data_IF_163614837463
#
_entry.id   IF_163614837463
#
_cell.length_a   1.000
_cell.length_b   1.000
_cell.length_c   1.000
_cell.angle_alpha   90.00
_cell.angle_beta   90.00
_cell.angle_gamma   90.00
#
_symmetry.space_group_name_H-M   'P 1'
#
loop_
_entity.id
_entity.type
_entity.pdbx_description
1 polymer ?
#
# COMPACT_ATOMS: atom_id res chain seq x y z
N UNK A 1 1.29 0.08 7.80
CA UNK A 1 2.08 -1.48 7.38
C UNK A 1 2.70 -1.97 6.50
N UNK A 2 2.69 -1.30 5.02
CA UNK A 2 3.46 -1.85 4.41
C UNK A 2 5.09 -0.82 4.29
N UNK A 3 5.11 0.08 5.31
CA UNK A 3 6.15 0.74 5.32
C UNK A 3 6.94 -0.54 6.64
N UNK A 4 6.49 -1.28 7.37
CA UNK A 4 6.69 -1.97 8.49
C UNK A 4 7.36 -3.47 8.03
N UNK A 5 6.97 -3.80 7.21
CA UNK A 5 6.69 -5.15 6.88
C UNK A 5 7.50 -5.70 5.11
N UNK A 6 7.49 -4.62 4.56
CA UNK A 6 7.64 -4.68 3.35
C UNK A 6 7.14 -5.67 1.84
N UNK A 7 7.58 -6.68 0.92
CA UNK A 7 7.47 -7.42 0.55
C UNK A 7 6.14 -8.53 1.20
N UNK A 8 6.70 -9.11 2.48
CA UNK A 8 5.83 -9.94 3.06
C UNK A 8 4.24 -9.57 3.40
N UNK A 9 4.17 -8.10 3.44
CA UNK A 9 3.13 -7.24 3.14
C UNK A 9 2.16 -7.66 1.91
N UNK A 10 2.70 -7.70 1.40
CA UNK A 10 1.97 -7.73 -0.57
C UNK A 10 0.90 -8.61 -0.37
N UNK A 11 -0.10 -8.45 -1.46
CA UNK A 11 -0.96 -9.05 -1.49
C UNK A 11 -1.87 -9.41 -0.33
N UNK A 12 -1.42 -9.09 0.76
CA UNK A 12 -2.34 -9.59 2.18
C UNK A 12 -3.94 -8.56 1.94
N UNK A 13 -4.81 -9.73 2.41
CA UNK A 13 -6.16 -9.09 2.63
C UNK A 13 -6.13 -8.65 3.71
N UNK A 14 -6.96 -7.28 3.91
CA UNK A 14 -7.01 -6.39 5.00
C UNK A 14 -8.43 -6.01 5.16
N UNK A 15 -9.18 -5.57 6.52
CA UNK A 15 -10.44 -5.88 6.67
C UNK A 15 -10.47 -3.90 7.25
N UNK A 16 -11.16 -2.64 6.72
CA UNK A 16 -11.51 -1.65 7.43
C UNK A 16 -12.76 -1.21 7.20
N UNK A 17 -13.27 -0.45 8.00
CA UNK A 17 -14.45 0.39 8.19
C UNK A 17 -14.19 1.48 7.23
N UNK A 18 -12.96 2.13 6.78
CA UNK A 18 -12.91 3.38 6.32
C UNK A 18 -11.42 3.95 5.40
N UNK A 19 -11.31 4.29 4.77
CA UNK A 19 -10.21 5.15 3.88
C UNK A 19 -10.53 6.16 3.23
N UNK A 20 -9.53 6.79 3.44
CA UNK A 20 -9.47 8.28 3.23
C UNK A 20 -9.70 8.51 1.34
N UNK A 21 -9.35 7.31 0.63
CA UNK A 21 -9.90 7.24 -0.65
C UNK A 21 -11.03 6.74 -1.02
N UNK A 22 -11.73 6.68 -0.14
CA UNK A 22 -13.49 5.85 -0.35
C UNK A 22 -14.30 7.26 -0.74
N UNK A 23 -15.34 7.29 -1.92
CA UNK A 23 -15.62 8.02 -2.07
C UNK A 23 -16.78 8.21 -1.31
N UNK A 24 -16.53 8.98 -0.03
CA UNK A 24 -17.80 9.49 1.29
C UNK A 24 -17.77 10.77 1.03
N UNK A 25 -19.18 11.23 1.30
CA UNK A 25 -19.76 12.55 1.93
C UNK A 25 -20.95 12.57 2.33
N UNK A 26 -21.14 13.19 3.06
CA UNK A 26 -22.68 13.23 4.09
C UNK A 26 -22.58 14.04 4.45
N UNK A 27 -24.03 14.55 4.64
CA UNK A 27 -25.14 15.29 5.39
C UNK A 27 -24.61 15.91 6.66
N UNK A 28 -24.44 15.03 7.44
CA UNK A 28 -24.20 15.34 9.06
C UNK A 28 -22.71 15.80 8.74
N UNK A 29 -21.75 15.49 8.22
CA UNK A 29 -20.64 16.05 8.04
C UNK A 29 -20.37 17.56 7.06
N UNK A 30 -21.30 18.34 6.96
CA UNK A 30 -21.48 19.40 5.83
C UNK A 30 -20.71 18.71 4.73
N UNK A 31 -19.84 19.52 3.81
CA UNK A 31 -19.04 19.50 2.96
C UNK A 31 -17.58 18.58 3.26
N UNK A 32 -17.42 18.23 3.82
CA UNK A 32 -16.56 17.45 3.80
C UNK A 32 -16.63 16.20 2.69
N UNK A 33 -15.69 15.43 2.50
CA UNK A 33 -15.67 14.10 1.88
C UNK A 33 -14.50 13.48 3.11
N UNK A 34 -14.39 12.49 2.21
CA UNK A 34 -13.41 11.01 3.23
C UNK A 34 -11.76 11.85 2.87
N UNK A 35 -11.70 12.26 1.34
CA UNK A 35 -10.27 12.46 1.03
C UNK A 35 -10.18 14.41 1.45
N UNK A 36 -11.30 15.00 1.75
CA UNK A 36 -10.80 16.65 2.15
C UNK A 36 -10.78 16.58 3.68
N UNK A 37 -10.83 15.53 4.07
CA UNK A 37 -10.87 15.34 5.90
C UNK A 37 -9.73 14.70 6.00
N UNK A 38 -8.92 13.78 5.35
CA UNK A 38 -7.75 13.52 5.29
C UNK A 38 -6.76 14.01 4.95
N UNK A 39 -6.69 14.99 4.14
CA UNK A 39 -5.72 16.22 3.45
C UNK A 39 -6.16 17.04 4.68
N UNK A 40 -6.65 17.80 5.28
CA UNK A 40 -7.16 18.25 6.64
C UNK A 40 -5.85 18.17 7.79
N UNK A 41 -6.50 16.74 7.96
CA UNK A 41 -5.86 16.39 8.98
C UNK A 41 -4.13 15.89 8.57
N UNK A 42 -3.80 15.68 7.64
CA UNK A 42 -2.49 15.54 7.15
C UNK A 42 -2.10 17.10 7.02
N UNK A 43 -2.28 17.51 6.63
CA UNK A 43 -1.93 19.09 6.98
C UNK A 43 -1.99 20.12 8.29
N UNK A 44 -2.93 19.22 8.88
CA UNK A 44 -2.51 19.79 11.03
C UNK A 44 -1.75 18.71 11.31
N UNK A 45 -1.26 17.38 11.15
CA UNK A 45 -0.99 16.94 12.14
C UNK A 45 0.38 16.15 11.45
N UNK A 46 0.66 16.31 10.37
CA UNK A 46 1.66 15.84 9.40
C UNK A 46 1.60 14.39 9.11
N UNK A 47 0.57 13.63 9.39
CA UNK A 47 0.35 12.00 9.22
C UNK A 47 -1.26 12.00 8.42
N UNK A 48 -1.05 10.83 8.06
CA UNK A 48 -2.76 10.11 7.41
C UNK A 48 -3.61 10.08 9.06
N UNK A 49 -5.14 10.04 8.73
CA UNK A 49 -5.68 9.80 9.89
C UNK A 49 -5.62 8.23 10.06
N UNK A 50 -5.81 7.94 11.09
CA UNK A 50 -6.08 6.12 11.02
C UNK A 50 -7.61 6.68 11.91
N UNK A 51 -8.33 5.20 11.24
CA UNK A 51 -9.61 5.04 10.52
C UNK A 51 -10.47 5.87 11.82
N UNK A 52 -9.63 5.27 13.44
CA UNK A 52 -10.90 5.80 14.73
C UNK A 52 -11.15 7.38 14.70
N UNK A 53 -10.18 8.01 13.71
CA UNK A 53 -10.19 9.48 14.28
C UNK A 53 -11.26 9.81 13.42
N UNK A 54 -11.30 9.36 11.99
CA UNK A 54 -12.72 9.83 11.11
C UNK A 54 -13.88 9.35 11.67
N UNK A 55 -14.05 7.86 12.49
CA UNK A 55 -14.95 7.80 13.51
C UNK A 55 -15.39 8.61 14.66
N UNK A 56 -14.50 8.46 15.16
CA UNK A 56 -14.69 10.37 16.15
C UNK A 56 -15.46 11.35 15.94
N UNK A 57 -14.82 11.69 15.11
CA UNK A 57 -15.20 12.81 14.53
C UNK A 57 -16.81 12.74 13.75
N UNK A 58 -17.17 11.65 13.30
CA UNK A 58 -18.43 11.47 12.83
C UNK A 58 -19.38 10.93 13.98
N UNK A 59 -18.90 10.24 14.91
CA UNK A 59 -19.72 10.16 15.89
C UNK A 59 -20.16 11.55 16.77
N UNK A 60 -19.17 12.48 16.59
CA UNK A 60 -19.17 14.00 17.45
C UNK A 60 -20.61 14.51 16.54
N UNK A 61 -20.21 14.53 14.99
CA UNK A 61 -20.94 15.16 13.88
C UNK A 61 -22.58 14.69 14.71
N UNK A 62 -22.92 13.35 14.21
CA UNK A 62 -24.28 12.41 14.52
C UNK A 62 -24.48 12.83 16.00
N UNK A 63 -23.99 13.23 16.61
CA UNK A 63 -24.34 13.70 18.17
C UNK A 63 -24.71 15.09 18.16
N UNK A 64 -24.32 16.22 17.80
CA UNK A 64 -24.56 17.28 17.00
C UNK A 64 -26.10 17.20 16.40
N UNK A 65 -26.25 16.43 15.32
CA UNK A 65 -27.10 16.62 14.15
C UNK A 65 -28.29 15.66 14.75
N UNK A 66 -28.54 14.95 15.85
CA UNK A 66 -28.99 14.53 17.20
C UNK A 66 -29.64 15.62 17.85
N UNK A 67 -28.84 16.09 18.48
CA UNK A 67 -29.56 17.49 19.40
C UNK A 67 -29.88 18.60 18.19
N UNK A 68 -29.92 18.88 17.06
CA UNK A 68 -30.40 19.55 15.88
C UNK A 68 -31.84 18.86 15.73
N UNK A 69 -31.87 17.71 15.63
CA UNK A 69 -33.02 16.86 15.53
C UNK A 69 -34.24 16.98 16.58
N UNK A 70 -33.66 16.57 17.70
CA UNK A 70 -34.35 16.46 18.77
C UNK A 70 -34.87 17.87 19.40
N UNK A 71 -34.16 19.16 19.01
CA UNK A 71 -34.50 20.42 19.62
C UNK A 71 -34.14 20.30 21.02
N UNK A 72 -32.97 19.11 21.60
CA UNK A 72 -32.97 19.26 23.20
C UNK A 72 -31.36 18.89 23.05
N UNK A 73 -31.01 18.96 24.57
CA UNK A 73 -29.68 18.18 25.09
C UNK A 73 -30.35 17.29 25.68
N UNK A 74 -31.21 17.01 26.40
CA UNK A 74 -31.09 15.90 27.37
C UNK A 74 -31.44 14.56 26.58
N UNK A 75 -30.34 13.80 26.99
CA UNK A 75 -29.36 12.69 27.01
C UNK A 75 -30.39 11.66 26.18
N UNK A 76 -31.63 11.13 26.68
CA UNK A 76 -32.77 10.28 26.14
C UNK A 76 -33.79 10.74 25.12
N UNK A 77 -33.85 12.12 24.60
CA UNK A 77 -34.22 12.71 23.54
C UNK A 77 -33.19 12.93 22.80
N UNK A 78 -32.09 12.92 22.78
CA UNK A 78 -31.04 13.19 21.77
C UNK A 78 -30.76 11.12 21.25
N UNK A 79 -30.70 10.25 22.23
CA UNK A 79 -30.44 9.29 21.67
C UNK A 79 -31.84 8.52 20.78
N UNK A 80 -33.32 8.95 21.16
CA UNK A 80 -34.30 8.69 20.64
C UNK A 80 -34.38 9.10 19.12
N UNK A 81 -33.44 10.65 18.96
CA UNK A 81 -33.73 11.10 17.69
C UNK A 81 -32.48 10.77 16.99
N UNK A 82 -31.72 10.24 17.25
CA UNK A 82 -30.41 9.34 16.37
C UNK A 82 -30.64 7.61 16.34
N UNK A 83 -31.36 7.22 17.23
CA UNK A 83 -31.65 5.38 16.83
C UNK A 83 -32.52 5.91 15.41
N UNK A 84 -33.61 6.68 15.08
CA UNK A 84 -34.25 6.74 14.24
C UNK A 84 -33.30 7.20 12.76
N UNK A 85 -31.60 8.24 12.94
CA UNK A 85 -31.36 8.24 11.93
C UNK A 85 -30.39 7.15 11.14
N UNK A 86 -31.01 7.82 9.52
CA UNK A 86 -29.94 7.11 8.46
C UNK A 86 -29.49 8.27 7.56
N UNK A 87 -27.89 8.38 7.94
CA UNK A 87 -27.07 9.37 7.42
C UNK A 87 -25.86 9.44 6.64
N UNK A 88 -25.66 9.99 5.95
CA UNK A 88 -24.54 9.93 5.08
C UNK A 88 -23.61 10.06 5.85
N UNK A 89 -22.16 9.98 5.58
CA UNK A 89 -21.02 10.71 6.04
C UNK A 89 -19.46 10.40 5.73
N UNK A 90 -18.55 11.05 6.07
CA UNK A 90 -17.13 10.75 5.49
C UNK A 90 -17.19 9.29 5.90
N UNK A 91 -17.31 9.17 6.89
CA UNK A 91 -16.57 7.68 7.60
C UNK A 91 -18.03 6.28 6.90
N UNK A 92 -18.76 6.29 5.92
CA UNK A 92 -19.98 5.52 5.53
C UNK A 92 -21.71 6.25 6.04
N UNK A 93 -22.22 5.26 5.63
CA UNK A 93 -23.56 5.47 5.94
C UNK A 93 -23.58 4.72 7.17
N UNK A 94 -24.90 5.42 7.75
CA UNK A 94 -25.18 5.20 9.50
C UNK A 94 -26.51 4.77 9.26
N UNK A 95 -26.76 3.93 9.88
CA UNK A 95 -27.96 2.93 10.51
C UNK A 95 -27.82 2.38 11.86
N UNK A 96 -28.43 2.32 12.74
CA UNK A 96 -29.04 1.55 13.83
C UNK A 96 -29.37 0.18 13.65
N UNK A 97 -29.54 -1.20 14.31
CA UNK A 97 -30.15 -1.75 14.17
C UNK A 97 -31.17 -2.18 15.61
N UNK A 98 -31.92 -2.27 15.74
CA UNK A 98 -32.97 -2.68 17.08
C UNK A 98 -32.43 -2.96 18.19
N UNK A 99 -31.00 -3.24 18.71
CA UNK A 99 -30.31 -3.33 19.37
C UNK A 99 -29.26 -2.16 19.83
N UNK A 100 -29.56 -1.21 18.70
CA UNK A 100 -28.59 0.32 18.78
C UNK A 100 -27.62 -0.03 17.99
N UNK A 101 -27.03 -1.51 17.58
CA UNK A 101 -25.68 -1.30 16.96
C UNK A 101 -25.21 -0.56 15.39
N UNK A 102 -24.36 -0.10 15.06
CA UNK A 102 -24.26 0.39 13.84
C UNK A 102 -24.57 -0.97 12.88
N UNK A 103 -25.35 -0.89 11.76
CA UNK A 103 -25.07 -1.28 10.53
C UNK A 103 -24.45 -1.35 9.48
N UNK A 104 -23.16 -0.74 10.14
CA UNK A 104 -22.13 -0.28 9.00
C UNK A 104 -21.03 -1.68 8.38
N UNK A 105 -21.03 -1.51 7.22
CA UNK A 105 -20.27 -2.84 6.65
C UNK A 105 -18.93 -3.09 6.91
N UNK A 106 -17.93 -3.66 7.25
CA UNK A 106 -16.67 -3.75 7.14
C UNK A 106 -16.44 -3.77 5.58
N UNK A 107 -14.92 -3.48 5.08
CA UNK A 107 -14.67 -3.05 3.68
C UNK A 107 -13.42 -4.18 3.56
N UNK A 108 -13.25 -4.74 2.38
CA UNK A 108 -12.13 -5.76 2.44
C UNK A 108 -11.26 -4.94 1.24
N UNK A 109 -9.76 -5.09 1.80
CA UNK A 109 -8.68 -3.79 0.57
C UNK A 109 -7.93 -5.08 0.88
N UNK A 110 -7.08 -4.76 -0.18
CA UNK A 110 -5.47 -5.60 -0.48
C UNK A 110 -4.51 -4.62 -0.70
N UNK A 111 -3.49 -4.92 -0.22
CA UNK A 111 -2.09 -4.13 -0.21
C UNK A 111 -1.64 -4.49 -1.39
N UNK A 112 -1.34 -4.10 -3.01
CA UNK A 112 -0.91 -4.55 -3.94
C UNK A 112 0.32 -3.55 -3.89
N UNK A 113 0.79 -3.95 -5.07
CA UNK A 113 1.91 -3.09 -5.22
C UNK A 113 2.08 -1.45 -5.53
N UNK A 114 1.08 -0.84 -4.63
CA UNK A 114 0.94 0.65 -4.66
C UNK A 114 1.16 1.59 -3.17
N UNK A 115 1.10 2.45 -3.18
CA UNK A 115 1.77 3.26 -1.82
C UNK A 115 -0.11 3.47 -0.97
N UNK A 116 -1.14 3.28 -1.44
CA UNK A 116 -2.03 2.60 -0.76
C UNK A 116 -3.09 1.44 -1.13
N UNK A 117 -3.96 0.91 0.19
CA UNK A 117 -4.51 -0.32 -0.08
C UNK A 117 -5.59 -0.03 -1.12
N UNK A 118 -5.62 -1.29 -2.16
CA UNK A 118 -6.63 -1.26 -3.24
C UNK A 118 -7.84 -1.46 -2.31
N UNK A 119 -9.25 -1.00 -2.37
CA UNK A 119 -10.53 -1.17 -2.01
C UNK A 119 -11.06 -2.70 -3.03
N UNK A 120 -11.39 -3.68 -2.49
CA UNK A 120 -11.67 -4.74 -3.24
C UNK A 120 -13.35 -5.51 -2.95
N UNK A 121 -13.64 -5.33 -1.96
CA UNK A 121 -15.30 -4.97 -1.72
C UNK A 121 -15.11 -3.90 -0.70
N UNK A 122 -16.82 -3.58 -0.92
CA UNK A 122 -18.04 -3.77 -1.71
C UNK A 122 -17.58 -3.17 -3.31
N UNK A 123 -18.04 -4.63 -4.40
CA UNK A 123 -17.68 -4.57 -5.87
C UNK A 123 -17.87 -3.60 -6.09
N UNK A 124 -19.45 -2.42 -5.55
CA UNK A 124 -19.85 -1.27 -6.37
C UNK A 124 -19.02 -0.46 -6.10
N UNK A 125 -18.47 -0.36 -5.35
CA UNK A 125 -17.07 1.12 -4.93
C UNK A 125 -15.79 0.44 -5.07
N UNK A 126 -15.66 -0.66 -5.23
CA UNK A 126 -13.90 -1.04 -5.67
C UNK A 126 -13.16 -0.07 -6.06
N UNK A 127 -11.81 0.10 -5.95
CA UNK A 127 -11.14 0.80 -6.75
C UNK A 127 -10.13 -0.22 -7.59
N UNK A 128 -10.48 -1.43 -7.21
CA UNK A 128 -9.59 -2.35 -8.06
C UNK A 128 -9.90 -4.02 -7.89
N UNK A 129 -8.80 -5.03 -8.09
CA UNK A 129 -10.11 -6.31 -8.20
C UNK A 129 -8.96 -7.30 -7.47
N UNK A 130 -8.94 -8.35 -6.91
CA UNK A 130 -8.26 -9.12 -6.02
C UNK A 130 -7.56 -9.68 -7.04
N UNK A 131 -6.22 -9.73 -6.40
CA UNK A 131 -4.86 -10.77 -7.08
C UNK A 131 -5.19 -12.04 -6.05
N UNK A 132 -5.80 -13.40 -6.66
CA UNK A 132 -5.76 -13.52 -6.00
C UNK A 132 -5.43 -15.60 -7.18
N UNK A 133 -4.46 -16.44 -7.40
CA UNK A 133 -3.40 -16.86 -5.74
C UNK A 133 -2.79 -15.46 -5.63
N UNK A 134 -1.61 -15.63 -4.51
CA UNK A 134 -0.66 -15.00 -4.41
C UNK A 134 0.57 -15.04 -5.14
N UNK A 135 1.24 -14.14 -6.28
CA UNK A 135 2.39 -13.64 -6.82
C UNK A 135 3.13 -14.53 -5.74
N UNK A 136 3.97 -15.50 -5.89
CA UNK A 136 5.27 -15.71 -5.47
C UNK A 136 6.36 -14.54 -4.73
N UNK A 137 7.18 -14.85 -3.78
CA UNK A 137 8.74 -14.28 -3.58
C UNK A 137 8.99 -13.70 -4.41
N UNK A 138 9.30 -14.63 -5.79
CA UNK A 138 10.27 -14.26 -6.87
C UNK A 138 9.73 -12.99 -7.19
N UNK A 139 8.44 -13.02 -8.01
CA UNK A 139 7.61 -12.15 -8.42
C UNK A 139 7.42 -11.03 -7.82
N UNK A 140 7.32 -11.47 -6.63
CA UNK A 140 6.87 -9.58 -5.70
C UNK A 140 8.33 -8.72 -5.70
N UNK A 141 9.14 -9.62 -5.66
CA UNK A 141 10.74 -8.93 -5.99
C UNK A 141 11.02 -8.46 -7.34
N UNK A 142 10.96 -8.96 -7.80
CA UNK A 142 10.71 -8.70 -9.75
C UNK A 142 10.36 -6.94 -9.91
N UNK A 143 9.06 -7.18 -9.17
CA UNK A 143 8.05 -5.82 -9.52
C UNK A 143 8.22 -4.93 -8.93
N UNK A 144 8.99 -4.79 -7.61
CA UNK A 144 9.62 -4.22 -6.55
C UNK A 144 10.33 -3.55 -7.09
N UNK A 145 10.14 -2.14 -6.73
CA UNK A 145 11.44 -1.09 -7.87
C UNK A 145 11.94 -0.10 -6.70
N UNK A 146 11.35 -0.24 -5.42
CA UNK A 146 12.06 0.25 -4.41
C UNK A 146 13.55 -0.73 -3.93
N UNK A 147 14.15 0.16 -3.16
CA UNK A 147 15.72 0.24 -2.76
C UNK A 147 15.61 -1.47 -2.12
N UNK A 148 15.95 -2.90 -2.65
CA UNK A 148 15.48 -4.08 -2.21
C UNK A 148 16.67 -5.17 -2.22
N UNK A 149 17.49 -5.28 -1.65
CA UNK A 149 18.79 -6.89 -1.07
C UNK A 149 17.90 -7.46 -1.88
N UNK A 150 17.54 -7.99 -3.49
CA UNK A 150 16.94 -8.79 -3.81
C UNK A 150 18.08 -9.40 -4.74
N UNK A 151 18.07 -10.92 -5.19
CA UNK A 151 18.62 -11.79 -6.66
C UNK A 151 17.69 -11.68 -7.75
N UNK A 152 16.52 -11.24 -7.43
CA UNK A 152 15.38 -11.29 -8.32
C UNK A 152 15.85 -10.21 -9.17
N UNK A 153 15.31 -10.25 -10.41
CA UNK A 153 14.72 -9.45 -11.96
C UNK A 153 14.50 -9.79 -12.76
N UNK A 154 13.52 -9.56 -13.77
CA UNK A 154 13.49 -9.39 -15.15
C UNK A 154 14.27 -9.70 -15.89
N UNK A 155 14.09 -11.01 -16.66
CA UNK A 155 15.37 -10.82 -17.98
C UNK A 155 14.22 -11.78 -19.08
N UNK A 156 14.56 -11.47 -20.51
CA UNK A 156 13.74 -11.58 -21.85
C UNK A 156 11.98 -11.99 -21.11
N UNK A 157 11.81 -10.76 -20.42
CA UNK A 157 10.74 -11.28 -19.75
C UNK A 157 10.02 -12.45 -18.79
N UNK A 158 11.17 -12.73 -18.49
CA UNK A 158 10.70 -13.43 -17.19
C UNK A 158 11.46 -13.36 -16.43
N UNK A 159 10.83 -13.47 -14.60
CA UNK A 159 11.17 -13.17 -13.60
C UNK A 159 11.57 -14.52 -12.76
N UNK A 160 13.23 -14.01 -12.61
CA UNK A 160 14.44 -14.99 -12.32
C UNK A 160 15.27 -14.62 -11.25
N UNK A 161 15.73 -15.54 -10.54
CA UNK A 161 16.68 -15.27 -10.16
C UNK A 161 18.02 -14.63 -11.02
N UNK A 162 18.42 -13.67 -10.56
CA UNK A 162 19.84 -13.20 -11.62
C UNK A 162 21.10 -14.07 -11.67
N UNK A 163 21.42 -14.83 -12.94
CA UNK A 163 22.33 -15.45 -12.93
C UNK A 163 23.27 -14.62 -12.48
N UNK A 164 24.23 -16.02 -12.57
CA UNK A 164 25.99 -15.26 -12.57
C UNK A 164 26.63 -14.98 -13.28
N UNK A 165 27.47 -13.54 -13.19
CA UNK A 165 27.77 -12.38 -14.41
C UNK A 165 26.81 -11.51 -14.15
N UNK A 166 25.68 -11.75 -13.62
CA UNK A 166 24.20 -10.16 -13.52
C UNK A 166 23.94 -9.57 -12.04
N UNK A 167 23.60 -8.18 -11.93
CA UNK A 167 23.51 -7.83 -10.98
C UNK A 167 21.54 -7.58 -10.96
N UNK A 168 20.95 -7.46 -10.03
CA UNK A 168 19.57 -7.38 -9.79
C UNK A 168 19.35 -5.72 -9.95
N UNK A 169 19.19 -4.67 -10.61
CA UNK A 169 19.19 -3.27 -10.64
C UNK A 169 17.60 -2.59 -10.99
N UNK A 170 17.47 -1.32 -10.71
CA UNK A 170 16.57 -0.99 -11.53
C UNK A 170 16.51 -0.35 -11.88
N UNK A 171 16.23 -0.02 -13.20
CA UNK A 171 16.46 0.68 -13.95
C UNK A 171 15.05 1.14 -14.66
N UNK A 172 15.21 2.73 -15.43
CA UNK A 172 14.34 3.45 -16.11
C UNK A 172 14.31 3.00 -17.66
N UNK A 173 13.29 2.06 -17.81
CA UNK A 173 13.22 1.47 -19.00
C UNK A 173 11.68 2.25 -19.58
N UNK A 174 11.59 3.06 -20.69
CA UNK A 174 10.55 3.55 -21.12
C UNK A 174 10.07 4.24 -20.47
N UNK A 175 10.33 4.91 -19.84
CA UNK A 175 9.98 6.46 -18.43
C UNK A 175 9.18 5.06 -17.47
N UNK A 176 9.45 3.66 -17.82
CA UNK A 176 8.65 2.97 -15.87
C UNK A 176 10.03 2.22 -15.42
N UNK A 177 9.99 2.14 -14.20
CA UNK A 177 10.72 1.75 -13.30
C UNK A 177 10.67 0.15 -13.80
N UNK A 178 11.78 -0.91 -13.88
CA UNK A 178 11.50 -1.87 -14.06
C UNK A 178 12.77 -2.53 -12.91
N UNK A 179 12.91 -3.44 -12.26
CA UNK A 179 13.89 -4.65 -11.74
C UNK A 179 13.77 -5.63 -12.84
N UNK A 180 15.45 -5.70 -13.58
CA UNK A 180 16.34 -6.48 -14.69
C UNK A 180 17.62 -7.13 -14.11
N UNK A 181 17.65 -8.35 -14.50
CA UNK A 181 18.96 -9.31 -14.89
C UNK A 181 20.08 -7.90 -15.74
N UNK A 182 21.00 -7.22 -15.04
CA UNK A 182 22.02 -6.92 -15.39
C UNK A 182 23.26 -7.37 -16.15
N UNK A 183 23.88 -7.49 -17.04
CA UNK A 183 25.01 -8.16 -16.78
C UNK A 183 26.36 -6.73 -16.50
N UNK A 184 27.30 -7.53 -15.47
CA UNK A 184 28.32 -6.60 -14.58
C UNK A 184 29.34 -6.47 -15.88
N UNK A 185 29.57 -5.38 -16.50
CA UNK A 185 30.52 -4.83 -17.10
C UNK A 185 31.91 -5.11 -17.04
N UNK A 186 32.71 -5.22 -17.93
CA UNK A 186 34.35 -5.51 -17.59
C UNK A 186 34.80 -4.66 -16.77
N UNK A 187 35.71 -5.00 -16.09
CA UNK A 187 36.39 -5.03 -14.90
C UNK A 187 35.24 -4.87 -13.55
N UNK A 188 34.39 -5.27 -13.87
CA UNK A 188 33.34 -6.28 -12.44
C UNK A 188 33.54 -7.31 -12.93
N UNK A 189 32.76 -8.20 -11.56
CA UNK A 189 32.03 -9.16 -11.36
C UNK A 189 30.84 -9.63 -10.58
N UNK A 190 29.89 -10.45 -10.54
CA UNK A 190 29.06 -10.55 -9.88
C UNK A 190 29.25 -10.84 -8.28
N UNK A 191 29.33 -10.43 -7.41
CA UNK A 191 28.93 -10.68 -5.78
C UNK A 191 27.75 -11.08 -5.47
N UNK A 192 27.75 -12.06 -5.08
CA UNK A 192 26.21 -12.20 -3.89
C UNK A 192 26.53 -12.33 -2.74
N UNK A 193 26.03 -11.42 -2.14
CA UNK A 193 26.07 -10.93 -0.81
C UNK A 193 24.78 -11.17 0.14
N UNK A 194 24.45 -12.47 0.91
CA UNK A 194 23.10 -13.22 1.30
C UNK A 194 22.38 -12.70 0.09
N UNK A 195 20.65 -12.37 0.08
CA UNK A 195 20.18 -11.42 -0.62
C UNK A 195 20.55 -11.04 -1.93
N UNK A 196 21.71 -9.95 -1.42
CA UNK A 196 21.65 -9.03 -2.55
C UNK A 196 22.69 -9.39 -3.55
N UNK A 197 22.41 -9.34 -5.47
CA UNK A 197 23.43 -9.79 -5.95
C UNK A 197 23.79 -8.61 -6.95
N UNK A 198 24.87 -8.08 -6.79
CA UNK A 198 25.45 -6.96 -7.16
C UNK A 198 26.66 -6.86 -7.98
N UNK A 199 27.15 -6.04 -9.14
CA UNK A 199 28.14 -5.71 -9.60
C UNK A 199 29.54 -4.91 -8.55
N UNK A 200 29.93 -6.04 -8.43
CA UNK A 200 31.83 -5.31 -7.81
C UNK A 200 32.97 -5.05 -8.73
N UNK A 201 33.83 -4.34 -8.21
CA UNK A 201 34.87 -4.05 -9.58
C UNK A 201 35.73 -5.60 -8.94
N UNK A 202 36.78 -5.86 -9.61
CA UNK A 202 37.83 -6.99 -9.29
C UNK A 202 38.89 -6.53 -8.32
N UNK A 203 39.29 -7.37 -7.67
CA UNK A 203 40.69 -7.17 -6.44
C UNK A 203 41.76 -7.03 -7.44
N UNK A 204 43.12 -6.16 -6.76
CA UNK A 204 43.64 -6.15 -7.23
C UNK A 204 44.96 -6.58 -7.47
N UNK A 205 45.70 -7.39 -8.72
CA UNK A 205 46.19 -8.49 -9.07
C UNK A 205 44.80 -9.51 -10.18
N UNK A 206 43.65 -8.97 -10.50
CA UNK A 206 42.60 -9.63 -11.00
C UNK A 206 41.79 -8.36 -12.18
N UNK A 207 41.46 -9.13 -13.45
CA UNK A 207 40.65 -8.68 -13.78
C UNK A 207 39.53 -9.06 -14.57
N UNK A 208 38.71 -8.80 -15.44
CA UNK A 208 37.03 -9.03 -16.38
C UNK A 208 37.17 -8.35 -17.42
N UNK A 209 37.87 -9.17 -18.71
CA UNK A 209 37.69 -8.67 -19.82
C UNK A 209 36.57 -9.43 -20.94
N UNK A 210 35.45 -9.66 -19.94
CA UNK A 210 34.27 -10.10 -20.64
C UNK A 210 32.91 -9.42 -19.84
N UNK A 211 31.93 -8.49 -20.54
CA UNK A 211 30.91 -8.61 -20.06
C UNK A 211 29.75 -9.82 -19.10
N UNK A 212 29.69 -9.80 -18.33
CA UNK A 212 28.99 -10.72 -17.60
C UNK A 212 30.06 -11.63 -17.24
N UNK A 213 30.93 -11.68 -16.63
CA UNK A 213 32.20 -12.80 -15.93
C UNK A 213 31.39 -12.83 -14.77
N UNK A 214 31.57 -14.08 -14.26
CA UNK A 214 30.76 -14.27 -13.08
C UNK A 214 31.96 -14.22 -11.93
N UNK A 215 33.21 -14.14 -12.66
CA UNK A 215 34.25 -14.26 -11.60
C UNK A 215 35.65 -13.37 -12.12
N UNK A 216 36.65 -13.22 -11.90
CA UNK A 216 37.71 -12.41 -12.18
C UNK A 216 39.00 -13.42 -12.33
N UNK A 217 39.56 -13.28 -13.42
CA UNK A 217 40.54 -13.82 -13.95
C UNK A 217 42.00 -13.01 -13.26
N UNK A 218 42.92 -14.09 -12.87
CA UNK A 218 44.49 -13.58 -12.58
C UNK A 218 45.38 -12.46 -13.64
N UNK A 219 45.90 -11.45 -13.11
CA UNK A 219 46.31 -11.09 -14.07
C UNK A 219 48.02 -12.04 -14.98
N UNK A 220 48.16 -11.92 -15.67
CA UNK A 220 49.24 -12.99 -16.10
C UNK A 220 50.61 -12.14 -16.27
N UNK A 221 51.48 -13.01 -15.55
CA UNK A 221 52.93 -12.46 -14.94
C UNK A 221 54.11 -11.89 -16.19
#
# INVERSE_FOLDING_TARGET
FISQVGNAGQYILHVTPWLPSMMLAGNVTGTWTSQSFADEFQTRYGSTPPYQVASAFTAAALLVHGMEKANSTSPTDVMNAIRDIRAESIFGDFSFDSNGQSTMRMKVTQYQMRASPTLIYPCSSCSGTLVYPKPDRANIECQDTRELDTPYGFMNGTCVQCPEGTESVVVNATGTLQRICRFCAEGTFALRDGAKQRCVPCPLGFYSDVEGSPECRACPL
#
